data_IF_992662511065
#
_entry.id   IF_992662511065
#
_cell.length_a   1.000
_cell.length_b   1.000
_cell.length_c   1.000
_cell.angle_alpha   90.00
_cell.angle_beta   90.00
_cell.angle_gamma   90.00
#
_symmetry.space_group_name_H-M   'P 1'
#
loop_
_entity.id
_entity.type
_entity.pdbx_description
1 polymer ?
#
# COMPACT_ATOMS: atom_id res chain seq x y z
N UNK A 1 8.97 -10.74 15.80
CA UNK A 1 8.01 -10.12 15.10
C UNK A 1 7.77 -8.91 15.39
N UNK A 2 8.10 -7.94 16.24
CA UNK A 2 7.88 -6.52 16.75
C UNK A 2 9.41 -5.78 15.87
N UNK A 3 10.44 -7.06 16.18
CA UNK A 3 11.85 -6.48 16.20
C UNK A 3 11.81 -5.87 14.51
N UNK A 4 11.58 -6.72 13.72
CA UNK A 4 11.72 -6.39 12.37
C UNK A 4 10.62 -5.29 11.57
N UNK A 5 9.72 -5.15 12.02
CA UNK A 5 8.85 -3.79 11.88
C UNK A 5 9.54 -2.77 12.25
N UNK A 6 10.14 -2.64 13.58
CA UNK A 6 10.78 -1.36 14.04
C UNK A 6 12.30 -1.41 13.41
N UNK A 7 12.81 -2.42 13.08
CA UNK A 7 13.86 -2.81 11.82
C UNK A 7 13.24 -1.65 10.45
N UNK A 8 12.40 -1.76 10.08
CA UNK A 8 11.74 -1.20 8.97
C UNK A 8 11.14 -2.23 8.21
N UNK A 9 11.28 -3.72 8.30
CA UNK A 9 11.12 -4.98 7.50
C UNK A 9 9.38 -4.86 7.42
N UNK A 10 8.88 -4.65 6.20
CA UNK A 10 7.78 -4.93 5.60
C UNK A 10 7.71 -5.84 4.54
N UNK A 11 5.96 -6.71 4.92
CA UNK A 11 5.40 -7.55 3.86
C UNK A 11 5.74 -7.19 2.12
N UNK A 12 6.55 -8.23 1.77
CA UNK A 12 6.55 -7.82 0.23
C UNK A 12 4.97 -7.58 -0.22
N UNK A 13 4.66 -7.41 -1.32
CA UNK A 13 3.44 -7.56 -2.40
C UNK A 13 3.44 -8.57 -2.50
N UNK A 14 1.85 -8.88 -2.41
CA UNK A 14 1.20 -10.13 -3.12
C UNK A 14 1.59 -10.34 -3.99
N UNK A 15 1.52 -12.02 -4.90
CA UNK A 15 1.33 -12.15 -6.44
C UNK A 15 0.70 -11.57 -6.82
N UNK A 16 0.73 -10.87 -8.13
CA UNK A 16 -0.55 -10.14 -9.03
C UNK A 16 -0.75 -8.91 -7.94
N UNK A 17 -0.23 -8.56 -7.14
CA UNK A 17 -0.95 -7.43 -6.34
C UNK A 17 -0.44 -5.83 -7.75
N UNK A 18 -1.59 -5.20 -7.55
CA UNK A 18 -1.46 -3.98 -8.10
C UNK A 18 -0.47 -3.05 -7.22
N UNK A 19 0.71 -2.28 -8.00
CA UNK A 19 1.68 -1.03 -7.36
C UNK A 19 1.07 -0.18 -6.70
N UNK A 20 -0.11 0.56 -6.87
CA UNK A 20 -1.03 1.40 -6.19
C UNK A 20 -1.43 0.85 -4.93
N UNK A 21 -1.82 -0.41 -4.77
CA UNK A 21 -3.02 -1.06 -3.78
C UNK A 21 -1.55 -1.22 -2.79
N UNK A 22 -0.68 -1.94 -3.27
CA UNK A 22 0.73 -1.86 -2.46
C UNK A 22 0.95 -1.01 -1.75
N UNK A 23 1.34 -0.03 -2.46
CA UNK A 23 1.71 2.00 -1.88
C UNK A 23 0.72 2.02 -1.03
N UNK A 24 -0.31 2.01 -0.74
CA UNK A 24 -1.74 2.23 -0.15
C UNK A 24 -1.20 1.32 1.60
N UNK A 25 -1.29 -0.07 0.90
CA UNK A 25 -0.64 -0.60 2.39
C UNK A 25 0.95 -0.09 2.90
N UNK A 26 1.74 0.45 2.51
CA UNK A 26 3.28 0.36 2.68
C UNK A 26 2.80 2.46 3.62
N UNK A 27 1.74 3.16 3.10
CA UNK A 27 1.48 4.24 3.55
C UNK A 27 0.66 3.78 5.06
N UNK A 28 -0.14 2.83 5.31
CA UNK A 28 -0.48 2.26 6.37
C UNK A 28 -0.21 1.79 7.25
N UNK A 29 1.61 1.04 6.85
CA UNK A 29 2.45 0.81 7.66
C UNK A 29 3.79 1.42 7.66
N UNK A 30 3.13 2.96 8.04
CA UNK A 30 4.42 4.02 8.27
C UNK A 30 4.68 3.70 9.74
N UNK A 31 5.92 4.00 9.73
CA UNK A 31 6.45 4.15 11.34
C UNK A 31 5.63 4.55 12.44
N UNK A 32 6.02 6.59 11.99
CA UNK A 32 5.51 7.43 12.72
C UNK A 32 3.58 7.59 12.21
N UNK A 33 2.59 7.28 13.83
CA UNK A 33 1.95 6.82 13.30
C UNK A 33 0.75 8.50 12.52
N UNK A 34 1.56 9.30 12.55
CA UNK A 34 1.12 10.67 11.91
C UNK A 34 0.83 10.94 10.42
N UNK A 35 1.96 9.87 10.16
CA UNK A 35 1.91 9.80 7.96
C UNK A 35 1.07 9.09 7.85
N UNK A 36 0.27 8.14 8.77
CA UNK A 36 -0.25 6.97 8.24
C UNK A 36 -1.97 7.43 7.62
N UNK A 37 -2.16 7.40 6.71
CA UNK A 37 -3.62 7.90 6.06
C UNK A 37 -4.90 7.53 7.25
N UNK A 38 -5.35 8.21 6.98
CA UNK A 38 -7.05 8.84 7.85
C UNK A 38 -7.79 7.32 7.12
N UNK A 39 -8.57 6.78 7.70
CA UNK A 39 -9.88 6.38 7.28
C UNK A 39 -10.72 6.74 5.88
N UNK A 40 -10.95 7.66 6.02
CA UNK A 40 -11.43 9.00 5.03
C UNK A 40 -10.32 8.76 3.66
N UNK A 41 -9.27 8.90 3.94
CA UNK A 41 -8.65 8.88 2.80
C UNK A 41 -8.38 7.58 2.26
N UNK A 42 -8.55 6.36 3.09
CA UNK A 42 -8.15 5.18 2.71
C UNK A 42 -9.24 5.14 1.50
N UNK A 43 -10.48 5.13 2.41
CA UNK A 43 -11.97 5.11 1.34
C UNK A 43 -11.86 5.85 0.16
N UNK A 44 -11.65 6.99 0.29
CA UNK A 44 -11.32 8.38 -1.47
C UNK A 44 -10.10 7.19 -2.09
N UNK A 45 -9.35 7.05 -1.62
CA UNK A 45 -8.06 6.30 -2.70
C UNK A 45 -8.65 5.22 -3.07
N UNK A 46 -9.32 3.98 -2.49
CA UNK A 46 -10.03 2.75 -2.93
C UNK A 46 -11.10 3.14 -4.10
N UNK A 47 -11.88 3.55 -3.88
CA UNK A 47 -12.96 4.50 -4.71
C UNK A 47 -12.12 4.53 -6.00
N UNK A 48 -11.47 6.00 -5.89
CA UNK A 48 -11.06 6.32 -7.39
C UNK A 48 -10.22 5.16 -7.62
N UNK A 49 -9.56 4.07 -7.63
CA UNK A 49 -9.02 2.88 -7.99
C UNK A 49 -10.15 1.98 -8.35
N UNK A 50 -11.67 1.88 -7.89
CA UNK A 50 -12.40 1.37 -8.77
C UNK A 50 -12.86 1.81 -9.57
N UNK A 51 -13.19 3.40 -9.44
CA UNK A 51 -13.67 4.10 -10.83
C UNK A 51 -12.81 4.40 -11.95
N UNK A 52 -11.35 4.22 -11.22
CA UNK A 52 -10.66 3.94 -12.70
C UNK A 52 -9.60 2.20 -12.72
N UNK A 53 -10.47 1.69 -12.95
CA UNK A 53 -10.05 0.39 -12.65
C UNK A 53 -8.09 -0.02 -13.99
N UNK A 54 -8.07 1.05 -14.61
CA UNK A 54 -7.19 0.75 -15.37
C UNK A 54 -5.77 1.29 -14.53
N UNK A 55 -5.66 1.77 -13.69
CA UNK A 55 -4.61 2.20 -12.63
C UNK A 55 -4.32 1.14 -11.53
N UNK A 56 -4.90 -0.61 -11.78
CA UNK A 56 -5.04 -1.40 -11.18
C UNK A 56 -4.24 -2.41 -11.95
N UNK A 57 -3.54 -2.56 -13.23
CA UNK A 57 -2.66 -2.88 -13.69
C UNK A 57 -1.02 -2.94 -13.88
N UNK A 58 -1.04 -2.12 -13.41
CA UNK A 58 0.48 -2.60 -13.42
C UNK A 58 0.77 -3.18 -11.83
N UNK A 59 1.47 -4.31 -11.65
CA UNK A 59 1.60 -4.78 -10.89
C UNK A 59 3.11 -4.74 -10.22
N UNK A 60 3.13 -4.73 -8.91
CA UNK A 60 4.32 -4.25 -7.96
C UNK A 60 5.79 -4.60 -8.01
N UNK A 61 5.40 -6.69 -8.59
CA UNK A 61 6.20 -6.76 -8.98
C UNK A 61 7.69 -6.74 -10.08
N UNK A 62 7.38 -5.46 -10.60
CA UNK A 62 8.29 -4.71 -11.98
C UNK A 62 9.52 -4.36 -11.66
N UNK A 63 9.26 -3.68 -10.35
CA UNK A 63 10.23 -2.62 -9.92
C UNK A 63 11.48 -2.92 -9.18
N UNK A 64 12.32 -3.85 -9.74
CA UNK A 64 13.27 -3.75 -9.18
C UNK A 64 14.70 -2.73 -9.43
#
# INVERSE_FOLDING_TARGET
VIKAVDEGYRLPPPMECPATLYQLMLDCWQKDRNNRPKFEQIVSILDKLIRNPSSLKITASTTS
#
